data_IF_352875714771
#
_entry.id   IF_352875714771
#
_cell.length_a   1.000
_cell.length_b   1.000
_cell.length_c   1.000
_cell.angle_alpha   90.00
_cell.angle_beta   90.00
_cell.angle_gamma   90.00
#
_symmetry.space_group_name_H-M   'P 1'
#
loop_
_entity.id
_entity.type
_entity.pdbx_description
1 polymer ?
#
# COMPACT_ATOMS: atom_id res chain seq x y z
N UNK A 1 -7.58 -71.89 -25.67
CA UNK A 1 -6.08 -71.61 -25.99
C UNK A 1 -5.67 -70.63 -26.85
N UNK A 2 -5.68 -69.17 -26.78
CA UNK A 2 -5.32 -67.93 -27.54
C UNK A 2 -4.69 -66.91 -26.89
N UNK A 3 -2.87 -66.55 -26.93
CA UNK A 3 -2.10 -65.86 -26.36
C UNK A 3 -2.46 -64.42 -26.15
N UNK A 4 -1.85 -64.43 -25.04
CA UNK A 4 -2.20 -62.97 -25.00
C UNK A 4 -0.88 -62.05 -25.52
N UNK A 5 -1.77 -60.72 -25.89
CA UNK A 5 -0.48 -59.91 -26.89
C UNK A 5 -0.46 -58.97 -26.14
N UNK A 6 0.79 -58.61 -25.41
CA UNK A 6 1.44 -57.56 -24.47
C UNK A 6 1.42 -56.50 -25.53
N UNK A 7 0.95 -55.59 -25.43
CA UNK A 7 1.31 -54.16 -25.87
C UNK A 7 2.05 -53.26 -24.93
N UNK A 8 3.33 -53.39 -24.43
CA UNK A 8 4.35 -52.25 -24.09
C UNK A 8 3.71 -50.96 -24.57
N UNK A 9 3.09 -50.26 -24.49
CA UNK A 9 3.06 -48.68 -24.68
C UNK A 9 4.12 -47.64 -24.15
N UNK A 10 5.37 -48.12 -24.64
CA UNK A 10 6.17 -46.72 -24.09
C UNK A 10 5.99 -45.46 -23.97
N UNK A 11 4.90 -44.11 -23.39
CA UNK A 11 5.22 -42.92 -23.33
C UNK A 11 6.31 -42.63 -22.69
N UNK A 12 6.93 -42.53 -24.20
CA UNK A 12 8.41 -41.37 -23.96
C UNK A 12 7.74 -39.91 -23.57
N UNK A 13 7.76 -39.46 -22.31
CA UNK A 13 8.35 -38.05 -21.81
C UNK A 13 9.17 -37.35 -22.05
N UNK A 14 9.49 -37.12 -23.42
CA UNK A 14 10.55 -36.09 -23.89
C UNK A 14 10.09 -34.86 -23.07
N UNK A 15 10.81 -35.09 -22.08
CA UNK A 15 11.17 -34.01 -21.23
C UNK A 15 12.25 -33.04 -21.46
N UNK A 16 11.33 -32.04 -23.02
CA UNK A 16 12.64 -31.01 -23.27
C UNK A 16 12.96 -30.29 -22.28
N UNK A 17 14.57 -30.27 -22.47
CA UNK A 17 15.37 -29.11 -21.71
C UNK A 17 14.53 -27.79 -21.71
N UNK A 18 14.38 -27.18 -20.66
CA UNK A 18 13.82 -25.89 -20.32
C UNK A 18 15.06 -24.79 -20.83
N UNK A 19 14.30 -24.47 -21.46
CA UNK A 19 15.55 -23.04 -21.92
C UNK A 19 15.39 -22.16 -21.45
N UNK A 20 16.85 -22.16 -20.55
CA UNK A 20 16.96 -20.66 -19.44
C UNK A 20 17.50 -19.51 -20.56
N UNK A 21 17.10 -18.28 -19.53
CA UNK A 21 17.61 -16.73 -20.37
C UNK A 21 18.49 -16.26 -19.27
N UNK A 22 19.43 -15.30 -19.87
CA UNK A 22 19.10 -14.24 -18.75
C UNK A 22 18.93 -12.99 -18.89
N UNK A 23 18.74 -12.54 -17.88
CA UNK A 23 18.08 -10.98 -17.23
C UNK A 23 18.48 -10.17 -16.49
N UNK A 24 18.55 -8.64 -16.09
CA UNK A 24 19.10 -8.39 -15.09
C UNK A 24 17.81 -7.98 -14.04
N UNK A 25 18.30 -7.82 -12.92
CA UNK A 25 17.92 -7.79 -11.51
C UNK A 25 18.27 -6.88 -10.65
N UNK A 26 17.56 -6.24 -10.23
CA UNK A 26 17.95 -5.16 -9.01
C UNK A 26 17.92 -5.93 -7.79
N UNK A 27 18.76 -6.13 -6.63
CA UNK A 27 19.03 -7.19 -5.60
C UNK A 27 19.31 -6.38 -4.48
N UNK A 28 18.40 -6.07 -3.35
CA UNK A 28 19.26 -6.31 -2.12
C UNK A 28 19.99 -6.58 -1.25
N UNK A 29 20.78 -6.43 -1.08
CA UNK A 29 21.80 -7.99 -0.09
C UNK A 29 21.84 -7.26 1.26
N UNK A 30 21.68 -6.23 1.45
CA UNK A 30 21.94 -5.51 2.86
C UNK A 30 21.36 -4.02 3.08
N UNK A 31 21.59 -3.66 4.05
CA UNK A 31 20.78 -2.28 4.37
C UNK A 31 21.45 -1.55 3.39
N UNK A 32 21.32 -0.39 2.34
CA UNK A 32 21.31 -0.23 1.10
C UNK A 32 22.45 -0.36 0.16
N UNK A 33 22.31 -1.67 0.06
CA UNK A 33 22.99 -2.45 -1.07
C UNK A 33 22.31 -2.64 -1.75
N UNK A 34 22.13 -1.91 -2.87
CA UNK A 34 21.33 -2.80 -3.43
C UNK A 34 22.22 -2.85 -4.91
N UNK A 35 21.96 -3.91 -5.78
CA UNK A 35 22.87 -3.95 -6.47
C UNK A 35 22.13 -4.62 -7.80
N UNK A 36 23.15 -4.43 -9.10
CA UNK A 36 22.51 -5.17 -10.50
C UNK A 36 23.06 -6.38 -10.55
N UNK A 37 22.19 -7.16 -10.56
CA UNK A 37 22.75 -8.70 -11.09
C UNK A 37 22.22 -9.15 -12.20
N UNK A 38 22.99 -10.19 -12.53
CA UNK A 38 22.47 -11.00 -13.83
C UNK A 38 22.07 -12.28 -13.41
N UNK A 39 21.19 -12.76 -13.92
CA UNK A 39 20.09 -13.92 -13.15
C UNK A 39 19.55 -14.68 -14.02
N UNK A 40 19.49 -16.28 -14.02
CA UNK A 40 19.23 -16.97 -15.22
C UNK A 40 17.65 -16.91 -14.68
N UNK A 41 16.59 -17.03 -15.51
CA UNK A 41 15.13 -17.53 -15.50
C UNK A 41 14.94 -18.60 -16.30
N UNK A 42 14.28 -19.58 -16.01
CA UNK A 42 13.89 -20.44 -17.12
C UNK A 42 12.01 -20.45 -17.66
N UNK A 43 11.91 -21.08 -18.86
CA UNK A 43 10.74 -21.00 -19.37
C UNK A 43 9.50 -20.97 -18.74
N UNK A 44 8.86 -20.45 -18.87
CA UNK A 44 7.44 -20.58 -17.01
C UNK A 44 7.16 -22.29 -17.25
N UNK A 45 6.87 -22.23 -16.03
CA UNK A 45 6.27 -23.56 -15.55
C UNK A 45 4.82 -23.76 -15.89
N UNK A 46 4.34 -24.63 -15.73
CA UNK A 46 2.77 -25.04 -16.27
C UNK A 46 1.77 -24.28 -15.49
N UNK A 47 0.73 -23.72 -16.15
CA UNK A 47 -0.08 -22.85 -15.23
C UNK A 47 0.72 -21.36 -14.85
N UNK A 48 1.42 -21.06 -15.36
CA UNK A 48 2.74 -19.65 -15.34
C UNK A 48 2.71 -18.76 -16.71
N UNK A 49 2.82 -17.33 -16.62
CA UNK A 49 3.44 -16.80 -17.75
C UNK A 49 4.83 -16.22 -17.37
N UNK A 50 5.45 -15.71 -18.60
CA UNK A 50 6.35 -15.29 -18.09
C UNK A 50 6.23 -13.91 -18.54
N UNK A 51 6.75 -12.78 -17.62
CA UNK A 51 5.74 -11.20 -17.86
C UNK A 51 7.22 -10.63 -18.05
N UNK A 52 7.50 -9.81 -19.01
CA UNK A 52 8.32 -8.91 -18.99
C UNK A 52 8.02 -7.56 -18.38
N UNK A 53 8.29 -7.11 -17.31
CA UNK A 53 7.99 -6.09 -16.28
C UNK A 53 8.20 -4.38 -17.23
N UNK A 54 7.07 -3.95 -17.20
CA UNK A 54 7.54 -2.59 -17.48
C UNK A 54 7.33 -1.44 -16.51
N UNK A 55 6.64 -1.00 -15.69
CA UNK A 55 6.60 -0.44 -14.47
C UNK A 55 6.19 -1.06 -12.94
N UNK A 56 7.47 -0.71 -12.08
CA UNK A 56 7.22 -1.06 -10.94
C UNK A 56 7.39 0.16 -10.01
N UNK A 57 6.40 0.63 -9.18
CA UNK A 57 6.26 1.32 -8.13
C UNK A 57 6.52 0.83 -7.09
N UNK A 58 7.66 2.10 -6.05
CA UNK A 58 7.98 1.98 -5.01
C UNK A 58 6.75 1.68 -3.77
N UNK A 59 6.98 0.99 -2.89
CA UNK A 59 5.98 1.13 -1.43
C UNK A 59 6.97 1.46 -0.68
N UNK A 60 6.23 2.32 0.63
CA UNK A 60 6.92 1.95 1.57
C UNK A 60 7.49 1.15 2.68
N UNK A 61 6.94 -0.10 2.20
CA UNK A 61 7.54 -1.63 2.75
C UNK A 61 8.86 -1.83 2.08
N UNK A 62 8.94 -1.60 0.64
CA UNK A 62 10.36 -1.57 -0.11
C UNK A 62 11.55 -0.27 0.27
N UNK A 63 10.83 0.81 1.05
CA UNK A 63 11.96 1.36 1.38
C UNK A 63 12.53 1.14 2.94
N UNK A 64 11.27 0.40 3.39
CA UNK A 64 11.68 -0.10 4.92
C UNK A 64 12.92 -1.14 4.87
N UNK A 65 12.79 -2.35 3.33
CA UNK A 65 14.11 -3.45 3.65
C UNK A 65 14.94 -2.77 3.10
N UNK A 66 14.52 -1.44 2.02
CA UNK A 66 16.16 -0.96 1.84
C UNK A 66 17.19 -0.33 2.78
N UNK A 67 15.89 0.33 3.36
CA UNK A 67 16.98 0.96 4.42
C UNK A 67 17.54 0.31 6.13
N UNK A 68 16.49 -0.93 5.63
CA UNK A 68 16.91 -1.89 7.35
C UNK A 68 17.35 -3.03 7.20
N UNK A 69 16.85 -4.00 6.00
CA UNK A 69 16.78 -4.72 5.18
C UNK A 69 15.88 -5.47 6.35
N UNK A 70 14.50 -4.94 6.71
CA UNK A 70 13.58 -5.58 7.49
C UNK A 70 12.50 -4.77 7.13
N UNK A 71 11.14 -5.07 7.27
CA UNK A 71 9.91 -4.43 7.55
C UNK A 71 8.84 -4.79 8.67
N UNK A 72 8.84 -3.70 9.75
CA UNK A 72 8.76 -4.67 11.11
C UNK A 72 9.66 -5.78 11.27
N UNK A 73 8.90 -7.01 12.09
CA UNK A 73 9.19 -8.19 12.55
C UNK A 73 10.11 -9.00 11.30
N UNK A 74 9.63 -8.65 10.10
CA UNK A 74 10.14 -9.47 8.80
C UNK A 74 11.90 -9.48 8.46
N UNK A 75 12.39 -9.59 8.92
CA UNK A 75 13.97 -9.30 8.78
C UNK A 75 14.54 -10.04 7.14
N UNK A 76 15.23 -9.87 6.51
CA UNK A 76 15.17 -10.47 5.67
C UNK A 76 17.31 -11.46 6.01
N UNK A 77 17.12 -12.43 5.53
CA UNK A 77 18.52 -12.91 6.06
C UNK A 77 18.80 -13.87 4.22
N UNK A 78 18.40 -13.39 3.21
CA UNK A 78 19.15 -13.51 1.99
C UNK A 78 18.82 -12.39 1.16
N UNK A 79 19.66 -12.26 -0.32
CA UNK A 79 19.36 -11.50 -1.23
C UNK A 79 18.28 -11.54 -1.38
N UNK A 80 17.44 -10.18 -1.70
CA UNK A 80 16.11 -10.06 -2.11
C UNK A 80 15.39 -8.98 -3.22
N UNK A 81 15.10 -9.20 -4.48
CA UNK A 81 14.88 -8.29 -5.20
C UNK A 81 13.73 -7.69 -4.59
N UNK A 82 13.51 -6.30 -4.93
CA UNK A 82 12.03 -5.57 -4.32
C UNK A 82 11.35 -5.55 -5.37
N UNK A 83 10.21 -4.92 -5.14
CA UNK A 83 9.10 -4.34 -5.94
C UNK A 83 7.73 -5.82 -5.60
N UNK A 84 6.91 -4.72 -5.75
CA UNK A 84 5.27 -5.50 -5.52
C UNK A 84 4.16 -4.81 -6.18
N UNK A 85 4.41 -3.65 -6.63
CA UNK A 85 3.54 -2.54 -7.47
C UNK A 85 3.94 -2.74 -9.05
N UNK A 86 3.58 -3.69 -9.54
CA UNK A 86 3.49 -3.99 -11.00
C UNK A 86 2.81 -4.30 -12.00
N UNK A 87 3.10 -3.95 -13.48
CA UNK A 87 2.50 -4.29 -14.79
C UNK A 87 3.90 -4.46 -15.71
N UNK A 88 3.49 -5.25 -16.83
CA UNK A 88 4.08 -5.70 -17.74
C UNK A 88 3.09 -6.34 -18.91
N UNK A 89 4.24 -6.89 -19.33
CA UNK A 89 3.55 -7.76 -20.79
C UNK A 89 4.03 -8.92 -20.94
N UNK A 90 2.94 -9.90 -21.92
CA UNK A 90 3.32 -11.61 -21.36
C UNK A 90 4.05 -11.30 -22.67
N UNK A 91 5.54 -12.41 -22.19
CA UNK A 91 5.95 -12.88 -23.44
C UNK A 91 6.48 -14.38 -23.59
N UNK A 92 6.04 -15.09 -22.78
CA UNK A 92 6.17 -16.46 -22.80
C UNK A 92 4.62 -17.13 -22.24
N UNK A 93 4.60 -18.09 -22.65
CA UNK A 93 3.27 -18.29 -22.19
C UNK A 93 3.73 -20.12 -21.64
N UNK A 94 3.40 -20.40 -20.71
CA UNK A 94 3.71 -21.99 -20.02
C UNK A 94 2.40 -23.13 -20.21
N UNK A 95 2.85 -23.82 -20.19
CA UNK A 95 1.66 -25.00 -20.59
C UNK A 95 0.53 -25.17 -19.58
N UNK A 96 -0.47 -25.21 -20.26
CA UNK A 96 -1.95 -25.38 -19.85
C UNK A 96 -2.45 -24.22 -19.45
N UNK A 97 -1.83 -23.13 -19.42
CA UNK A 97 -2.09 -21.36 -19.78
C UNK A 97 -3.37 -21.43 -20.64
N UNK A 98 -4.64 -20.94 -20.37
CA UNK A 98 -5.52 -20.34 -21.35
C UNK A 98 -6.15 -19.09 -20.93
N UNK A 99 -6.17 -18.70 -22.25
CA UNK A 99 -6.76 -16.77 -22.22
C UNK A 99 -5.79 -16.04 -22.28
N UNK A 100 -4.46 -16.28 -22.25
CA UNK A 100 -3.63 -15.04 -22.70
C UNK A 100 -3.02 -15.01 -23.87
N UNK A 101 -2.23 -14.36 -24.49
CA UNK A 101 -1.55 -14.48 -25.70
C UNK A 101 -0.20 -12.97 -25.01
N UNK A 102 0.44 -13.64 -26.50
CA UNK A 102 1.65 -12.85 -25.70
C UNK A 102 1.83 -11.58 -26.60
N UNK A 103 2.39 -11.00 -26.08
CA UNK A 103 2.14 -9.29 -26.08
C UNK A 103 0.79 -8.84 -25.33
N UNK A 104 -0.32 -9.63 -24.38
CA UNK A 104 -1.04 -8.93 -23.32
C UNK A 104 -0.21 -8.11 -22.47
N UNK A 105 -1.00 -7.18 -22.14
CA UNK A 105 -0.93 -6.36 -20.81
C UNK A 105 -1.30 -6.24 -19.70
N UNK A 106 -0.42 -7.00 -18.94
CA UNK A 106 -0.99 -7.31 -17.90
C UNK A 106 -0.69 -6.43 -15.95
N UNK A 107 -1.90 -6.29 -15.13
CA UNK A 107 -1.16 -6.31 -13.84
C UNK A 107 -1.00 -7.42 -13.08
N UNK A 108 -0.26 -7.76 -12.17
CA UNK A 108 0.36 -8.49 -11.32
C UNK A 108 -0.59 -8.38 -9.79
N UNK A 109 -1.09 -9.40 -9.47
CA UNK A 109 -1.38 -9.77 -8.41
C UNK A 109 -0.57 -10.08 -7.28
N UNK A 110 0.29 -10.11 -6.64
CA UNK A 110 1.75 -10.26 -6.51
C UNK A 110 1.24 -11.50 -5.05
N UNK A 111 0.05 -11.68 -4.37
CA UNK A 111 0.29 -12.45 -3.87
C UNK A 111 -0.40 -13.76 -3.75
N UNK A 112 0.93 -14.78 -3.91
CA UNK A 112 0.22 -15.77 -3.96
C UNK A 112 -0.08 -17.28 -2.72
N UNK A 113 -1.51 -17.37 -2.55
CA UNK A 113 -2.35 -17.92 -1.39
C UNK A 113 -1.94 -19.56 -2.08
N UNK A 114 -2.01 -20.73 -0.92
CA UNK A 114 -2.23 -21.57 -1.59
C UNK A 114 -3.32 -22.41 -2.09
N UNK A 115 -4.22 -21.75 -1.90
CA UNK A 115 -5.89 -21.71 -2.87
C UNK A 115 -6.54 -23.03 -2.11
N UNK A 116 -6.31 -23.80 -1.24
CA UNK A 116 -6.68 -24.90 -0.67
C UNK A 116 -7.22 -24.65 0.85
N UNK A 117 -6.58 -23.86 1.52
CA UNK A 117 -7.33 -24.04 3.22
C UNK A 117 -8.09 -23.51 2.87
N UNK A 118 -8.89 -24.01 4.94
CA UNK A 118 -10.52 -23.39 4.88
C UNK A 118 -10.45 -21.78 4.72
N UNK A 119 -9.24 -20.84 5.10
CA UNK A 119 -9.07 -19.21 4.75
C UNK A 119 -9.73 -19.13 2.74
N UNK A 120 -8.50 -19.76 2.71
CA UNK A 120 -8.67 -19.69 0.99
C UNK A 120 -9.98 -19.85 0.45
N UNK A 121 -10.64 -20.80 0.66
CA UNK A 121 -11.79 -21.21 0.29
C UNK A 121 -12.99 -19.76 1.03
N UNK A 122 -12.88 -19.57 2.21
CA UNK A 122 -13.51 -18.46 2.08
C UNK A 122 -13.58 -17.60 1.51
N UNK A 123 -12.84 -17.35 0.57
CA UNK A 123 -12.08 -15.80 -0.27
C UNK A 123 -11.77 -14.77 0.28
N UNK A 124 -10.87 -14.99 1.61
CA UNK A 124 -10.13 -14.37 2.32
C UNK A 124 -8.90 -14.33 2.15
N UNK A 125 -7.84 -15.17 1.20
CA UNK A 125 -6.82 -15.72 0.51
C UNK A 125 -5.55 -15.07 1.14
N UNK A 126 -6.34 -13.33 1.48
CA UNK A 126 -5.09 -12.33 1.81
C UNK A 126 -4.74 -13.11 3.14
N UNK A 127 -5.54 -13.64 4.30
CA UNK A 127 -4.91 -14.40 5.52
C UNK A 127 -4.31 -15.39 5.17
N UNK A 128 -4.01 -16.02 3.78
CA UNK A 128 -3.09 -17.82 4.04
C UNK A 128 -2.06 -18.08 4.42
N UNK A 129 -2.11 -18.77 5.40
CA UNK A 129 -0.74 -18.48 5.99
C UNK A 129 0.47 -19.13 5.17
N UNK A 130 0.12 -19.44 4.20
CA UNK A 130 1.10 -20.30 3.26
C UNK A 130 1.33 -19.32 1.95
N UNK A 131 0.96 -18.08 2.20
CA UNK A 131 1.04 -16.69 1.53
C UNK A 131 2.76 -17.29 0.61
N UNK A 132 2.67 -16.94 -0.23
CA UNK A 132 3.73 -16.37 -0.58
C UNK A 132 3.32 -14.95 -1.38
N UNK A 133 4.51 -13.95 -1.26
CA UNK A 133 3.86 -12.57 -1.05
C UNK A 133 5.49 -12.08 -1.89
N UNK A 134 5.11 -11.66 -3.26
CA UNK A 134 6.82 -10.86 -4.13
C UNK A 134 7.29 -9.86 -2.90
N UNK A 135 8.24 -9.62 -3.48
CA UNK A 135 9.06 -8.88 -2.23
C UNK A 135 8.96 -8.74 -1.08
N UNK A 136 8.68 -10.17 -0.54
CA UNK A 136 8.51 -10.32 1.25
C UNK A 136 9.82 -11.01 1.64
N UNK A 137 10.14 -10.69 2.82
CA UNK A 137 10.83 -11.95 3.76
C UNK A 137 10.24 -12.96 4.56
N UNK A 138 9.02 -12.97 4.03
CA UNK A 138 8.30 -14.49 4.71
C UNK A 138 8.71 -15.36 4.93
N UNK A 139 8.71 -15.53 3.53
CA UNK A 139 9.25 -17.44 3.25
C UNK A 139 10.98 -17.36 2.99
N UNK A 140 11.27 -18.76 3.40
CA UNK A 140 12.56 -18.52 3.36
C UNK A 140 12.25 -20.10 1.93
N UNK A 141 13.12 -20.13 0.57
CA UNK A 141 13.56 -18.80 0.06
C UNK A 141 12.81 -17.20 0.18
N UNK A 142 13.90 -16.14 -0.20
CA UNK A 142 12.55 -15.23 0.19
C UNK A 142 12.16 -15.19 -1.44
N UNK A 143 10.43 -14.97 -1.14
CA UNK A 143 10.27 -14.77 -3.04
C UNK A 143 10.19 -13.46 -3.72
N UNK A 144 11.03 -13.59 -4.57
CA UNK A 144 11.79 -12.10 -5.20
C UNK A 144 10.99 -11.23 -5.82
N UNK A 145 10.76 -10.44 -5.69
CA UNK A 145 10.06 -8.92 -6.32
C UNK A 145 10.13 -8.75 -7.55
N UNK A 146 9.50 -7.86 -8.09
CA UNK A 146 9.36 -7.36 -9.53
C UNK A 146 10.67 -6.21 -9.94
N UNK A 147 11.68 -5.98 -9.50
CA UNK A 147 12.78 -5.32 -10.05
C UNK A 147 13.75 -6.36 -10.63
N UNK A 148 13.26 -6.95 -11.58
CA UNK A 148 13.81 -7.63 -12.66
C UNK A 148 13.40 -7.38 -14.33
N UNK A 149 14.07 -7.84 -15.10
CA UNK A 149 13.42 -7.22 -16.37
C UNK A 149 12.24 -8.34 -16.39
N UNK A 150 12.44 -9.61 -16.21
CA UNK A 150 11.21 -10.39 -16.59
C UNK A 150 10.84 -11.42 -15.44
N UNK A 151 9.96 -11.74 -15.15
CA UNK A 151 9.36 -12.84 -14.07
C UNK A 151 8.70 -13.93 -14.61
N UNK A 152 8.44 -15.31 -14.30
CA UNK A 152 7.70 -15.97 -14.11
C UNK A 152 6.43 -16.27 -13.09
N UNK A 153 5.13 -15.76 -13.47
CA UNK A 153 4.23 -15.59 -12.46
C UNK A 153 2.81 -16.33 -12.95
N UNK A 154 1.82 -16.95 -11.75
CA UNK A 154 1.11 -17.64 -12.34
C UNK A 154 -0.19 -17.10 -13.00
N UNK A 155 -0.36 -17.60 -13.68
CA UNK A 155 -1.58 -16.61 -14.81
C UNK A 155 -2.64 -16.35 -13.66
N UNK A 156 -3.35 -16.93 -13.14
CA UNK A 156 -4.58 -16.50 -11.86
C UNK A 156 -4.28 -15.13 -11.59
N UNK A 157 -3.27 -14.80 -11.10
CA UNK A 157 -2.58 -13.98 -10.90
C UNK A 157 -1.93 -12.70 -11.63
N UNK A 158 -2.51 -12.87 -12.61
CA UNK A 158 -2.25 -11.57 -14.02
C UNK A 158 -3.81 -11.18 -14.42
N UNK A 159 -3.90 -10.09 -14.46
CA UNK A 159 -4.88 -9.45 -14.66
C UNK A 159 -4.72 -8.78 -15.87
N UNK A 160 -5.61 -9.27 -17.49
CA UNK A 160 -5.36 -8.32 -18.41
C UNK A 160 -5.70 -7.00 -18.29
N UNK A 161 -5.01 -6.17 -18.86
CA UNK A 161 -5.33 -4.56 -18.81
C UNK A 161 -5.66 -4.02 -20.19
N UNK A 162 -6.93 -3.41 -20.43
CA UNK A 162 -7.57 -2.68 -21.50
C UNK A 162 -6.23 -1.37 -21.69
N UNK A 163 -6.36 -1.64 -23.19
CA UNK A 163 -5.51 -0.62 -23.74
C UNK A 163 -5.65 1.03 -23.53
N UNK A 164 -6.36 1.06 -22.95
CA UNK A 164 -6.84 2.57 -22.22
C UNK A 164 -6.01 2.82 -21.20
N UNK A 165 -5.68 1.87 -20.10
CA UNK A 165 -5.14 1.72 -18.83
C UNK A 165 -3.59 1.67 -19.11
N UNK A 166 -2.76 3.41 -18.44
CA UNK A 166 -1.67 3.00 -18.77
C UNK A 166 -1.01 2.06 -17.58
N UNK A 167 -0.02 1.85 -17.88
CA UNK A 167 1.19 0.53 -17.01
C UNK A 167 1.48 1.47 -15.74
N UNK A 168 1.57 2.41 -15.55
CA UNK A 168 1.41 3.20 -14.49
C UNK A 168 0.39 2.96 -13.35
N UNK A 169 -0.82 3.21 -14.00
CA UNK A 169 -2.14 3.15 -13.09
C UNK A 169 -2.22 1.42 -13.22
N UNK A 170 -1.93 0.63 -13.91
CA UNK A 170 -1.72 -0.36 -13.53
C UNK A 170 -0.78 -1.05 -12.55
N UNK A 171 0.59 -0.77 -12.31
CA UNK A 171 1.28 -0.75 -11.32
C UNK A 171 0.58 -0.45 -9.97
N UNK A 172 -0.82 1.23 -9.93
CA UNK A 172 -0.96 1.40 -8.71
C UNK A 172 -2.40 0.24 -8.02
N UNK A 173 -2.75 -0.74 -8.87
CA UNK A 173 -3.62 -1.31 -8.90
C UNK A 173 -3.37 -2.16 -7.51
N UNK A 174 -1.72 -2.26 -6.97
CA UNK A 174 -2.04 -3.12 -5.75
C UNK A 174 -1.76 -2.33 -4.88
N UNK A 175 -1.36 -0.44 -4.20
CA UNK A 175 -2.26 0.11 -3.32
C UNK A 175 -3.16 0.71 -3.53
N UNK A 176 -4.39 0.78 -4.46
CA UNK A 176 -5.44 0.95 -5.14
C UNK A 176 -6.41 -0.47 -4.22
N UNK A 177 -5.64 -1.46 -4.48
CA UNK A 177 -6.51 -2.95 -3.78
C UNK A 177 -6.63 -2.91 -2.34
N UNK A 178 -5.48 -2.21 -1.67
CA UNK A 178 -5.38 -2.33 -0.30
C UNK A 178 -6.68 -1.31 0.21
N UNK A 179 -6.77 -0.09 -0.73
CA UNK A 179 -7.80 0.67 -0.28
C UNK A 179 -9.05 0.48 -0.95
N UNK A 180 -9.64 -0.46 -1.72
CA UNK A 180 -10.29 -0.67 -1.91
C UNK A 180 -10.78 -1.38 -0.97
N UNK A 181 -10.18 -3.18 0.07
CA UNK A 181 -10.15 -3.89 0.81
C UNK A 181 -10.55 -3.08 2.42
N UNK A 182 -9.94 -1.91 2.44
CA UNK A 182 -9.80 -1.39 3.52
C UNK A 182 -11.25 -0.53 3.82
N UNK A 183 -11.74 0.65 2.53
CA UNK A 183 -13.32 0.74 2.50
C UNK A 183 -14.35 -0.25 2.50
N UNK A 184 -14.17 -1.67 2.07
CA UNK A 184 -15.23 -2.47 1.93
C UNK A 184 -14.85 -3.27 3.03
N UNK A 185 -14.16 -2.86 3.99
CA UNK A 185 -14.54 -3.68 5.60
C UNK A 185 -15.06 -2.82 6.29
N UNK A 186 -14.69 -1.49 6.16
CA UNK A 186 -15.48 -0.09 6.93
C UNK A 186 -17.42 -0.15 6.46
N UNK A 187 -17.40 -1.04 5.03
CA UNK A 187 -18.76 -0.99 5.10
C UNK A 187 -19.78 0.96 5.18
N UNK A 188 -18.64 1.97 4.47
CA UNK A 188 -19.70 3.08 4.81
C UNK A 188 -20.97 3.25 4.21
N UNK A 189 -22.20 3.28 5.20
CA UNK A 189 -23.16 4.40 4.42
C UNK A 189 -23.22 5.47 3.26
N UNK A 190 -24.04 5.43 2.45
CA UNK A 190 -23.89 6.36 1.26
C UNK A 190 -24.51 7.71 1.91
N UNK A 191 -23.74 8.47 2.07
CA UNK A 191 -23.86 9.92 2.68
C UNK A 191 -23.33 10.03 4.00
N UNK A 192 -22.22 9.05 4.55
CA UNK A 192 -21.19 8.95 5.71
C UNK A 192 -20.50 9.81 5.72
N UNK A 193 -19.59 10.39 6.65
CA UNK A 193 -18.55 11.35 6.89
C UNK A 193 -17.05 10.31 7.03
N UNK A 194 -15.86 10.86 6.68
CA UNK A 194 -14.69 10.09 6.66
C UNK A 194 -13.56 10.87 7.04
N UNK A 195 -12.63 10.25 7.60
CA UNK A 195 -11.57 10.69 7.97
C UNK A 195 -10.09 10.18 7.66
N UNK A 196 -9.43 10.45 6.97
CA UNK A 196 -8.13 9.88 6.56
C UNK A 196 -6.91 10.35 7.17
N UNK A 197 -6.95 9.56 7.93
CA UNK A 197 -4.71 10.23 8.37
C UNK A 197 -3.76 9.60 7.81
N UNK A 198 -2.93 10.40 7.18
CA UNK A 198 -1.89 10.18 6.42
C UNK A 198 -2.43 10.27 4.80
N UNK A 199 -1.70 11.38 4.25
CA UNK A 199 -1.66 11.53 2.86
C UNK A 199 -0.45 11.07 1.97
N UNK A 200 0.09 9.83 2.47
CA UNK A 200 0.66 8.76 0.96
C UNK A 200 -0.19 8.36 0.25
N UNK A 201 0.63 7.10 -0.48
CA UNK A 201 -0.71 7.02 -1.36
C UNK A 201 -1.51 5.49 -1.07
N UNK A 202 -1.25 5.46 -0.12
CA UNK A 202 -3.03 4.46 0.27
C UNK A 202 -3.60 5.31 0.57
N UNK A 203 -3.30 6.31 1.41
CA UNK A 203 -4.29 7.46 2.47
C UNK A 203 -4.74 7.98 1.25
N UNK A 204 -3.92 8.53 0.38
CA UNK A 204 -4.95 9.41 -1.13
C UNK A 204 -5.97 8.39 -1.79
N UNK A 205 -5.15 7.10 -1.94
CA UNK A 205 -6.54 6.35 -2.72
C UNK A 205 -7.42 5.74 -1.45
N UNK A 206 -7.43 5.65 -0.27
CA UNK A 206 -8.29 4.89 0.76
C UNK A 206 -9.23 6.51 0.59
N UNK A 207 -8.58 7.31 0.36
CA UNK A 207 -9.88 9.22 0.95
C UNK A 207 -10.58 8.70 -0.53
N UNK A 208 -10.32 8.61 -1.74
CA UNK A 208 -10.73 8.10 -3.10
C UNK A 208 -11.92 7.71 -2.95
N UNK A 209 -11.72 6.12 -2.37
CA UNK A 209 -12.43 5.26 -2.38
C UNK A 209 -13.64 5.22 -1.53
N UNK A 210 -13.31 5.87 -0.20
CA UNK A 210 -14.27 6.09 0.57
C UNK A 210 -15.01 7.07 -0.19
N UNK A 211 -15.08 8.12 -0.51
CA UNK A 211 -15.96 9.58 -1.63
C UNK A 211 -16.36 8.44 -3.00
N UNK A 212 -15.66 7.18 -3.78
CA UNK A 212 -16.18 6.43 -4.17
C UNK A 212 -17.42 5.38 -3.97
N UNK A 213 -17.63 4.99 -2.55
CA UNK A 213 -18.52 4.49 -1.31
C UNK A 213 -19.27 5.25 -1.22
N UNK A 214 -19.27 6.54 -1.70
CA UNK A 214 -20.43 7.02 -1.32
C UNK A 214 -20.53 8.43 -0.44
N UNK A 215 -19.29 8.34 0.39
CA UNK A 215 -18.93 9.11 1.89
C UNK A 215 -18.95 10.75 1.20
N UNK A 216 -19.90 11.33 1.70
CA UNK A 216 -20.52 12.81 1.36
C UNK A 216 -19.02 13.73 1.87
N UNK A 217 -18.70 13.77 3.11
CA UNK A 217 -17.29 14.54 3.34
C UNK A 217 -16.17 13.09 3.39
N UNK A 218 -15.41 13.69 2.99
CA UNK A 218 -14.04 13.04 3.44
C UNK A 218 -12.72 13.59 3.62
N UNK A 219 -12.80 14.25 4.40
CA UNK A 219 -11.87 15.00 5.16
C UNK A 219 -9.62 14.31 5.19
N UNK A 220 -8.76 14.67 4.45
CA UNK A 220 -7.22 14.27 4.59
C UNK A 220 -6.59 15.29 5.56
N UNK A 221 -5.93 14.20 6.20
CA UNK A 221 -5.08 15.05 7.10
C UNK A 221 -3.68 14.26 6.94
N UNK A 222 -2.77 15.18 6.86
CA UNK A 222 -1.39 14.99 7.42
C UNK A 222 -0.09 16.15 7.79
N UNK A 223 1.02 16.17 8.09
CA UNK A 223 1.79 17.11 8.46
C UNK A 223 2.66 17.66 6.94
N UNK A 224 2.51 17.32 6.21
CA UNK A 224 2.94 17.47 4.46
C UNK A 224 1.60 18.59 3.75
N UNK A 225 1.99 19.87 3.64
CA UNK A 225 1.04 20.94 3.15
C UNK A 225 0.75 20.23 1.84
N UNK A 226 2.24 19.85 1.27
CA UNK A 226 1.68 19.87 -0.01
C UNK A 226 1.48 18.23 -0.80
N UNK A 227 1.06 17.46 -0.25
CA UNK A 227 0.64 15.95 0.12
C UNK A 227 -0.91 16.35 0.55
N UNK A 228 -1.67 17.02 1.15
CA UNK A 228 -2.67 17.73 1.38
C UNK A 228 -3.08 18.70 0.29
N UNK A 229 -2.67 19.53 0.27
CA UNK A 229 -3.01 20.44 -1.47
C UNK A 229 -3.33 19.31 -2.45
N UNK A 230 -2.19 19.02 -2.75
CA UNK A 230 -2.48 17.36 -3.54
C UNK A 230 -4.06 17.07 -3.68
N UNK A 231 -4.10 16.13 -2.04
CA UNK A 231 -5.31 15.76 -1.90
C UNK A 231 -6.41 16.17 -2.64
N UNK A 232 -6.76 17.52 -2.07
CA UNK A 232 -7.97 18.19 -2.60
C UNK A 232 -7.70 18.37 -3.98
N UNK A 233 -6.86 19.55 -4.41
CA UNK A 233 -6.56 19.50 -5.86
C UNK A 233 -7.10 19.13 -6.58
N UNK A 234 -6.42 17.25 -6.53
CA UNK A 234 -6.74 16.39 -7.47
C UNK A 234 -7.49 15.60 -7.07
N UNK A 235 -9.11 16.36 -6.44
CA UNK A 235 -10.53 15.53 -5.78
C UNK A 235 -10.19 13.86 -5.69
N UNK A 236 -9.02 14.02 -4.84
CA UNK A 236 -9.28 12.77 -3.73
C UNK A 236 -10.07 12.38 -2.67
N UNK A 237 -9.89 13.94 -1.76
CA UNK A 237 -10.77 13.82 -0.67
C UNK A 237 -11.15 15.61 -1.01
N UNK A 238 -12.46 15.86 0.07
CA UNK A 238 -13.35 17.08 -0.08
C UNK A 238 -12.51 18.12 0.76
N UNK A 239 -12.38 17.86 2.12
CA UNK A 239 -11.37 18.43 2.85
C UNK A 239 -9.71 18.16 3.17
N UNK A 240 -8.95 18.99 3.78
CA UNK A 240 -7.77 18.81 4.37
C UNK A 240 -7.20 19.51 5.28
N UNK A 241 -6.50 18.65 6.12
CA UNK A 241 -6.28 19.20 7.77
C UNK A 241 -4.68 19.49 7.40
N UNK A 242 -3.70 20.22 7.30
CA UNK A 242 -2.69 20.57 7.74
C UNK A 242 -2.09 20.13 9.05
N UNK A 243 -1.72 19.16 9.92
CA UNK A 243 -1.02 18.89 11.18
C UNK A 243 0.26 19.79 11.54
N UNK A 244 -0.06 21.02 12.35
CA UNK A 244 1.17 21.92 12.85
C UNK A 244 1.89 20.70 13.47
N UNK A 245 3.39 20.70 13.18
CA UNK A 245 4.48 20.17 13.52
C UNK A 245 4.66 20.95 15.37
N UNK A 246 4.34 21.11 16.59
CA UNK A 246 4.68 21.57 16.91
C UNK A 246 6.11 22.06 17.40
N UNK A 247 6.37 23.32 17.56
CA UNK A 247 7.53 24.21 17.28
C UNK A 247 8.08 23.60 18.15
N UNK A 248 9.69 22.72 18.29
CA UNK A 248 10.19 23.12 19.32
C UNK A 248 10.86 24.29 19.97
N UNK A 249 10.40 24.39 21.23
CA UNK A 249 10.71 25.52 22.30
C UNK A 249 12.34 24.56 22.74
N UNK A 250 13.26 25.32 21.64
CA UNK A 250 15.17 25.12 22.42
C UNK A 250 15.06 25.26 23.53
N UNK A 251 15.47 23.95 24.78
CA UNK A 251 15.74 24.57 26.08
C UNK A 251 16.90 25.11 26.13
N UNK A 252 16.99 26.64 26.21
CA UNK A 252 17.96 27.09 26.56
C UNK A 252 17.76 26.77 28.14
N UNK A 253 18.91 25.81 28.38
CA UNK A 253 18.51 25.01 30.05
C UNK A 253 20.64 25.01 30.11
N UNK A 254 21.03 26.10 30.51
CA UNK A 254 22.22 25.86 31.14
C UNK A 254 21.76 25.56 32.81
N UNK A 255 22.27 24.39 32.96
CA UNK A 255 22.54 24.03 34.24
C UNK A 255 22.82 22.67 34.77
N UNK A 256 24.22 22.50 35.27
CA UNK A 256 24.93 21.97 35.89
C UNK A 256 24.34 20.65 36.71
N UNK A 257 24.32 19.35 35.98
CA UNK A 257 24.07 18.55 37.02
C UNK A 257 25.77 16.97 36.84
N UNK A 258 26.07 16.64 38.15
CA UNK A 258 27.28 15.49 38.17
C UNK A 258 26.62 14.34 38.26
N UNK A 259 27.89 13.47 38.07
CA UNK A 259 26.80 12.26 37.31
C UNK A 259 26.89 11.14 38.86
N UNK A 260 26.27 10.57 39.06
CA UNK A 260 26.89 9.52 40.24
C UNK A 260 25.95 8.17 39.39
N UNK A 261 27.23 7.48 39.52
CA UNK A 261 26.93 5.81 39.58
C UNK A 261 26.00 4.88 38.75
N UNK A 262 26.31 4.69 38.39
CA UNK A 262 26.27 2.41 37.44
C UNK A 262 24.90 2.17 37.31
N UNK A 263 24.68 1.57 35.95
CA UNK A 263 23.69 1.02 35.18
C UNK A 263 23.99 0.70 34.18
N UNK A 264 24.50 -0.41 33.69
CA UNK A 264 24.59 -0.82 32.47
C UNK A 264 23.47 -1.27 31.90
N UNK A 265 22.83 -0.33 30.77
CA UNK A 265 21.92 -0.75 29.80
C UNK A 265 22.57 -0.68 28.85
N UNK A 266 22.69 -1.43 27.30
CA UNK A 266 23.08 -0.95 26.12
C UNK A 266 22.45 -0.45 25.22
N UNK A 267 22.53 0.24 24.54
CA UNK A 267 22.01 1.11 23.84
C UNK A 267 21.82 0.43 22.53
N UNK A 268 20.07 0.54 22.67
CA UNK A 268 19.64 0.13 21.02
C UNK A 268 19.45 1.51 20.48
N UNK A 269 20.47 2.11 19.74
CA UNK A 269 19.92 3.37 18.76
C UNK A 269 18.82 3.25 18.29
N UNK A 270 17.76 3.84 18.92
CA UNK A 270 15.99 4.17 18.07
C UNK A 270 16.68 5.66 17.98
N UNK A 271 16.17 6.09 16.58
CA UNK A 271 15.35 7.80 16.16
C UNK A 271 14.63 7.97 16.92
N UNK A 272 14.65 8.70 18.55
CA UNK A 272 13.48 9.50 18.98
C UNK A 272 12.64 10.08 18.37
N UNK A 273 11.28 10.06 18.23
CA UNK A 273 10.51 10.73 17.32
C UNK A 273 10.02 11.93 18.76
N UNK A 274 9.42 13.13 18.22
CA UNK A 274 9.52 14.25 19.29
C UNK A 274 8.07 13.86 20.42
N UNK A 275 7.28 12.97 20.07
CA UNK A 275 6.06 12.16 20.89
C UNK A 275 7.22 11.15 22.39
N UNK A 276 8.59 10.95 21.85
CA UNK A 276 8.65 10.21 23.27
C UNK A 276 9.02 11.19 24.15
N UNK A 277 8.72 12.33 24.51
CA UNK A 277 9.55 13.35 25.55
C UNK A 277 7.73 13.86 26.61
N UNK A 278 6.68 13.35 25.67
CA UNK A 278 5.27 14.09 26.39
C UNK A 278 5.25 13.14 27.01
N UNK A 279 4.16 13.09 28.48
CA UNK A 279 4.00 11.88 29.36
C UNK A 279 2.45 11.13 28.63
N UNK A 280 2.09 10.28 28.94
CA UNK A 280 1.15 9.69 28.41
C UNK A 280 -0.09 10.36 28.59
N UNK A 281 -0.42 10.95 29.42
CA UNK A 281 -1.93 12.06 29.64
C UNK A 281 -1.38 13.09 28.68
N UNK A 282 -0.48 13.58 28.15
CA UNK A 282 0.01 15.07 27.45
C UNK A 282 -0.35 14.47 25.99
N UNK A 283 -0.28 13.23 25.35
CA UNK A 283 -0.49 12.63 24.36
C UNK A 283 -1.65 12.15 23.89
N UNK A 284 -2.41 12.31 25.12
CA UNK A 284 -3.94 12.00 24.80
C UNK A 284 -4.29 13.41 24.50
N UNK A 285 -4.00 14.05 25.37
CA UNK A 285 -4.68 15.68 25.02
C UNK A 285 -4.39 16.46 23.71
N UNK A 286 -2.84 16.09 23.08
CA UNK A 286 -2.70 16.47 22.13
C UNK A 286 -3.79 15.44 20.97
N UNK A 287 -3.64 14.33 21.42
CA UNK A 287 -4.48 13.50 20.07
C UNK A 287 -6.02 14.14 20.28
N UNK A 288 -5.97 14.31 21.38
CA UNK A 288 -8.12 15.14 21.41
C UNK A 288 -8.02 16.51 20.84
N UNK A 289 -6.95 17.59 20.56
CA UNK A 289 -7.16 18.33 20.31
C UNK A 289 -7.36 18.48 18.92
N UNK A 290 -6.20 17.86 18.39
CA UNK A 290 -5.98 17.44 17.09
C UNK A 290 -7.41 16.87 16.62
N UNK A 291 -7.77 15.88 16.96
CA UNK A 291 -9.27 15.53 16.37
C UNK A 291 -10.05 16.78 16.47
N UNK A 292 -10.63 17.06 17.57
CA UNK A 292 -10.88 18.29 17.20
C UNK A 292 -10.85 19.50 16.48
N UNK A 293 -9.51 19.83 16.29
CA UNK A 293 -9.33 20.42 15.18
C UNK A 293 -9.83 19.76 13.90
N UNK A 294 -9.84 18.74 13.40
CA UNK A 294 -9.92 18.18 12.34
C UNK A 294 -11.64 18.47 12.17
N UNK A 295 -12.23 18.20 13.11
CA UNK A 295 -13.56 18.21 13.01
C UNK A 295 -13.87 19.17 12.98
N UNK A 296 -13.39 20.69 13.50
CA UNK A 296 -13.98 22.20 13.07
C UNK A 296 -14.33 22.33 11.52
N UNK A 297 -13.56 21.46 10.92
CA UNK A 297 -13.82 21.59 9.46
C UNK A 297 -14.47 21.05 8.73
N UNK A 298 -15.14 19.98 9.09
CA UNK A 298 -16.80 19.14 8.69
C UNK A 298 -17.65 19.80 9.32
N UNK A 299 -17.89 20.22 10.61
CA UNK A 299 -18.69 20.91 11.45
C UNK A 299 -19.22 22.47 10.49
N UNK A 300 -18.84 23.05 9.99
CA UNK A 300 -18.72 23.93 9.05
C UNK A 300 -19.83 23.89 8.09
N UNK A 301 -20.53 22.83 8.27
CA UNK A 301 -21.94 22.67 7.20
C UNK A 301 -22.80 22.31 7.99
N UNK A 302 -23.76 23.05 8.26
CA UNK A 302 -24.97 22.93 9.61
C UNK A 302 -25.96 22.25 8.85
N UNK A 303 -26.23 21.96 7.87
CA UNK A 303 -26.97 21.45 6.75
C UNK A 303 -26.55 19.90 6.46
N UNK A 304 -25.96 19.31 7.24
CA UNK A 304 -25.14 17.70 7.23
C UNK A 304 -25.81 17.25 8.47
N UNK A 305 -25.80 17.95 9.85
CA UNK A 305 -26.15 17.74 10.66
C UNK A 305 -27.31 18.04 11.74
N UNK A 306 -28.55 17.05 11.83
CA UNK A 306 -29.63 17.92 11.83
C UNK A 306 -30.18 17.61 13.69
N UNK A 307 -28.99 17.18 14.36
CA UNK A 307 -28.91 17.06 15.76
C UNK A 307 -27.26 16.88 16.69
N UNK A 308 -27.58 17.70 17.44
CA UNK A 308 -26.01 17.77 18.28
C UNK A 308 -25.28 16.48 18.52
N UNK A 309 -25.78 15.48 18.82
CA UNK A 309 -25.60 14.36 19.06
C UNK A 309 -24.57 13.57 17.58
N UNK A 310 -24.94 13.85 16.47
CA UNK A 310 -24.47 13.31 15.44
C UNK A 310 -22.80 13.82 15.37
N UNK A 311 -23.11 15.33 15.31
CA UNK A 311 -22.08 16.35 14.99
C UNK A 311 -20.39 15.99 16.13
N UNK A 312 -20.75 14.95 17.07
CA UNK A 312 -19.84 14.70 17.84
C UNK A 312 -18.21 13.62 17.09
N UNK A 313 -18.53 13.54 15.99
CA UNK A 313 -17.06 12.79 15.25
C UNK A 313 -17.29 12.26 13.54
N UNK A 314 -16.77 11.67 13.24
CA UNK A 314 -16.66 11.18 11.95
C UNK A 314 -17.46 9.82 11.95
N UNK A 315 -18.26 8.88 11.06
CA UNK A 315 -18.65 7.75 11.09
C UNK A 315 -17.31 6.85 10.78
N UNK A 316 -16.56 6.82 9.55
CA UNK A 316 -15.49 6.50 9.37
C UNK A 316 -14.16 7.05 10.21
N UNK A 317 -12.92 6.37 10.39
CA UNK A 317 -11.54 6.88 10.93
C UNK A 317 -10.66 5.50 9.83
N UNK A 318 -9.98 6.12 8.84
CA UNK A 318 -8.90 5.30 8.49
C UNK A 318 -7.40 5.96 8.88
N UNK A 319 -6.51 5.37 9.70
CA UNK A 319 -5.36 5.31 9.97
C UNK A 319 -4.55 4.53 9.10
N UNK A 320 -4.01 5.69 8.12
CA UNK A 320 -2.84 5.22 7.17
C UNK A 320 -1.64 5.86 7.34
N UNK A 321 -1.01 5.57 9.00
CA UNK A 321 0.13 6.25 9.29
C UNK A 321 1.01 4.91 9.58
N UNK A 322 0.51 3.88 10.77
CA UNK A 322 0.83 3.36 11.66
C UNK A 322 1.24 3.79 12.89
N UNK A 323 1.22 4.86 13.26
CA UNK A 323 1.71 5.83 14.15
C UNK A 323 0.65 6.03 15.05
N UNK A 324 0.89 5.90 17.03
CA UNK A 324 0.63 5.88 17.69
C UNK A 324 -0.64 7.00 17.71
N UNK A 325 0.19 8.46 18.08
CA UNK A 325 -0.55 9.59 18.18
C UNK A 325 -1.96 9.39 17.29
N UNK A 326 -1.68 9.03 15.86
CA UNK A 326 -2.56 9.43 14.74
C UNK A 326 -3.60 8.16 14.85
N UNK A 327 -3.35 6.97 15.79
CA UNK A 327 -4.52 6.01 16.23
C UNK A 327 -5.22 6.55 17.58
N UNK A 328 -4.55 7.37 18.64
CA UNK A 328 -5.08 8.25 19.51
C UNK A 328 -6.31 8.91 18.79
N UNK A 329 -5.86 9.83 17.98
CA UNK A 329 -6.59 11.01 16.76
C UNK A 329 -7.61 10.63 16.76
N UNK A 330 -7.14 8.81 15.56
CA UNK A 330 -8.51 8.56 14.98
C UNK A 330 -9.63 7.84 16.23
N UNK A 331 -9.02 7.80 17.07
CA UNK A 331 -10.34 7.26 18.47
C UNK A 331 -11.07 8.36 18.96
N UNK A 332 -10.81 9.61 19.04
CA UNK A 332 -11.14 10.69 19.61
C UNK A 332 -12.48 11.40 18.31
N UNK A 333 -11.35 11.22 17.15
CA UNK A 333 -12.12 11.84 16.08
C UNK A 333 -13.83 10.91 15.53
N UNK A 334 -13.58 9.44 16.00
CA UNK A 334 -14.46 8.51 15.34
C UNK A 334 -16.07 8.88 16.30
N UNK A 335 -17.01 8.94 15.91
CA UNK A 335 -18.69 9.14 16.81
C UNK A 335 -18.76 7.97 17.50
N UNK A 336 -19.38 8.02 18.23
CA UNK A 336 -20.25 6.72 18.99
C UNK A 336 -20.62 6.10 18.06
N UNK A 337 -20.70 4.45 18.21
CA UNK A 337 -21.16 3.65 17.13
C UNK A 337 -20.04 3.62 15.56
N UNK A 338 -18.73 4.36 15.64
CA UNK A 338 -18.63 4.51 14.47
C UNK A 338 -17.85 3.71 14.61
N UNK A 339 -16.22 3.71 13.32
CA UNK A 339 -15.34 2.40 12.97
C UNK A 339 -13.64 3.30 12.76
N UNK A 340 -13.12 2.48 13.35
CA UNK A 340 -11.66 2.92 13.29
C UNK A 340 -10.84 1.99 12.26
N UNK A 341 -10.41 2.08 10.83
CA UNK A 341 -10.00 1.20 10.23
C UNK A 341 -8.42 1.45 10.72
N UNK A 342 -7.34 0.58 10.78
CA UNK A 342 -6.42 0.36 11.09
C UNK A 342 -5.25 -0.28 9.28
N UNK A 343 -4.90 0.75 8.58
CA UNK A 343 -4.20 0.73 7.39
C UNK A 343 -3.20 0.38 7.16
N UNK A 344 -2.41 1.66 8.11
CA UNK A 344 -1.10 1.96 8.39
C UNK A 344 -0.23 0.66 9.27
N UNK A 345 1.27 0.47 8.56
CA UNK A 345 2.17 -0.48 9.20
C UNK A 345 3.53 0.59 9.30
N UNK A 346 2.48 0.78 11.19
CA UNK A 346 4.16 1.32 11.91
C UNK A 346 4.75 1.04 13.23
N UNK A 347 3.98 1.67 13.98
CA UNK A 347 5.01 0.90 15.62
C UNK A 347 3.98 -0.52 15.95
N UNK A 348 4.55 -1.68 15.87
CA UNK A 348 3.85 -2.73 16.02
C UNK A 348 3.24 -3.09 17.85
N UNK A 349 3.67 -2.12 18.54
CA UNK A 349 2.73 -2.02 19.50
C UNK A 349 2.49 -0.72 20.62
N UNK A 350 1.45 -0.50 20.09
CA UNK A 350 0.95 0.80 21.20
C UNK A 350 0.11 0.59 21.80
N UNK A 351 -0.03 1.98 22.86
CA UNK A 351 -0.61 2.67 24.28
C UNK A 351 -1.95 2.85 23.68
N UNK A 352 -3.04 2.83 23.49
CA UNK A 352 -4.30 2.99 23.50
C UNK A 352 -5.36 3.48 24.13
N UNK A 353 -5.81 4.45 24.26
CA UNK A 353 -6.83 5.02 25.57
C UNK A 353 -7.97 4.33 25.03
N UNK A 354 -8.30 2.54 25.60
CA UNK A 354 -9.17 1.77 25.22
C UNK A 354 -10.96 2.14 25.95
N UNK A 355 -10.33 3.11 26.87
CA UNK A 355 -11.97 3.62 27.15
C UNK A 355 -12.59 4.34 26.25
N UNK A 356 -12.28 4.66 25.99
CA UNK A 356 -12.89 5.70 24.57
C UNK A 356 -13.11 4.73 23.53
N UNK A 357 -12.78 3.56 23.00
CA UNK A 357 -13.76 2.82 22.58
C UNK A 357 -14.90 2.42 22.99
N UNK A 358 -14.75 2.01 24.12
CA UNK A 358 -15.44 1.20 25.15
C UNK A 358 -16.48 1.56 25.22
N UNK A 359 -16.70 3.03 25.81
CA UNK A 359 -17.46 3.69 26.39
C UNK A 359 -18.72 4.08 24.80
N UNK A 360 -17.92 4.35 23.84
CA UNK A 360 -18.37 4.74 22.22
C UNK A 360 -18.62 3.78 21.72
N UNK A 361 -18.50 2.42 21.95
CA UNK A 361 -19.02 1.34 21.10
C UNK A 361 -18.26 1.51 19.69
N UNK A 362 -16.91 2.15 19.58
CA UNK A 362 -16.20 2.40 18.62
C UNK A 362 -15.85 1.33 17.76
N UNK A 363 -16.00 0.53 16.60
CA UNK A 363 -15.25 -0.42 16.28
C UNK A 363 -13.98 -0.30 15.62
N UNK A 364 -13.03 -1.24 16.09
CA UNK A 364 -11.66 -1.10 15.85
C UNK A 364 -11.15 -2.46 14.39
N UNK A 365 -11.00 -2.34 13.45
CA UNK A 365 -10.56 -3.10 12.29
C UNK A 365 -9.75 -3.18 12.06
N UNK A 366 -8.28 -4.72 12.12
CA UNK A 366 -7.54 -4.01 11.40
C UNK A 366 -7.39 -4.95 9.61
N UNK A 367 -7.06 -4.39 9.32
CA UNK A 367 -6.73 -4.75 7.80
C UNK A 367 -5.51 -5.54 7.51
N UNK A 368 -5.10 -6.41 6.44
CA UNK A 368 -3.87 -6.74 5.99
C UNK A 368 -4.33 -7.10 4.29
N UNK A 369 -3.50 -6.15 3.63
CA UNK A 369 -3.38 -6.59 2.22
C UNK A 369 -4.93 -6.25 1.74
N UNK A 370 -5.11 -7.11 0.26
CA UNK A 370 -6.77 -6.67 0.17
C UNK A 370 -6.86 -8.70 -0.62
N UNK A 371 -8.31 -9.16 -0.89
CA UNK A 371 -8.75 -10.11 -1.30
C UNK A 371 -9.40 -9.45 -2.43
N UNK A 372 -9.84 -9.85 -4.02
CA UNK A 372 -10.65 -10.60 -4.92
C UNK A 372 -11.08 -8.12 -5.03
N UNK A 373 -9.98 -7.78 -5.13
CA UNK A 373 -9.96 -6.33 -5.30
C UNK A 373 -9.53 -6.11 -7.12
N UNK A 374 -8.77 -7.23 -7.25
CA UNK A 374 -8.06 -6.19 -8.84
C UNK A 374 -8.96 -6.07 -9.71
N UNK A 375 -10.00 -7.10 -9.66
CA UNK A 375 -10.97 -6.61 -11.38
C UNK A 375 -11.88 -5.86 -11.27
N UNK A 376 -12.01 -5.38 -9.66
CA UNK A 376 -12.55 -4.13 -9.22
C UNK A 376 -11.61 -3.00 -9.77
N UNK A 377 -10.92 -2.64 -9.12
CA UNK A 377 -9.81 -1.71 -9.40
C UNK A 377 -9.73 -1.79 -11.31
N UNK A 378 -8.96 -2.44 -11.79
CA UNK A 378 -9.71 -2.11 -12.93
C UNK A 378 -10.80 -2.13 -13.75
N UNK A 379 -11.88 -2.06 -12.92
CA UNK A 379 -13.17 -1.76 -13.70
C UNK A 379 -13.42 0.07 -13.52
N UNK A 380 -12.80 0.49 -12.27
CA UNK A 380 -12.67 1.69 -11.59
C UNK A 380 -12.08 2.36 -12.48
N UNK A 381 -10.81 2.01 -12.88
CA UNK A 381 -9.54 2.52 -13.77
C UNK A 381 -10.12 2.82 -15.08
N UNK A 382 -11.03 2.15 -15.12
CA UNK A 382 -11.71 1.86 -17.28
C UNK A 382 -12.90 3.17 -17.00
N UNK A 383 -13.86 3.17 -15.62
CA UNK A 383 -14.79 4.04 -15.48
C UNK A 383 -13.97 5.74 -15.51
N UNK A 384 -12.99 5.67 -14.66
CA UNK A 384 -12.14 6.85 -15.10
C UNK A 384 -11.44 7.63 -16.08
N UNK A 385 -10.54 6.80 -16.70
CA UNK A 385 -10.50 6.85 -18.06
C UNK A 385 -11.48 6.93 -19.29
N UNK A 386 -12.71 6.48 -19.47
CA UNK A 386 -13.68 7.12 -20.05
C UNK A 386 -14.09 8.56 -19.96
N UNK A 387 -14.58 8.91 -18.69
CA UNK A 387 -14.80 9.62 -18.13
C UNK A 387 -14.03 11.14 -18.50
N UNK A 388 -12.55 10.57 -18.31
CA UNK A 388 -11.56 12.10 -18.95
C UNK A 388 -11.90 12.43 -19.89
N UNK A 389 -11.99 11.03 -21.07
CA UNK A 389 -12.04 10.89 -22.44
C UNK A 389 -13.22 11.84 -23.09
N UNK A 390 -14.39 11.51 -22.22
CA UNK A 390 -15.58 11.92 -22.66
C UNK A 390 -15.61 13.82 -22.04
N UNK A 391 -14.19 14.46 -21.42
CA UNK A 391 -14.13 15.86 -20.80
C UNK A 391 -14.95 16.19 -19.09
N UNK A 392 -15.50 15.08 -18.74
CA UNK A 392 -16.13 15.07 -17.39
C UNK A 392 -15.00 14.92 -16.39
N UNK A 393 -13.87 15.08 -16.77
CA UNK A 393 -13.14 14.93 -15.60
C UNK A 393 -12.91 16.19 -14.97
N UNK A 394 -13.25 16.13 -13.85
CA UNK A 394 -13.14 17.81 -13.38
C UNK A 394 -14.45 18.42 -13.05
N UNK A 395 -15.55 18.00 -13.37
CA UNK A 395 -17.12 18.54 -13.16
C UNK A 395 -17.47 18.27 -11.77
N UNK A 396 -17.55 18.91 -10.67
CA UNK A 396 -17.92 19.33 -9.78
C UNK A 396 -19.27 19.78 -10.09
N UNK A 397 -19.88 18.33 -10.43
CA UNK A 397 -21.10 17.97 -10.27
C UNK A 397 -22.08 16.67 -10.55
N UNK A 398 -21.96 15.54 -9.76
CA UNK A 398 -23.16 14.41 -9.62
C UNK A 398 -22.47 13.15 -9.53
N UNK A 399 -20.82 13.08 -9.84
CA UNK A 399 -20.40 11.79 -10.23
C UNK A 399 -19.30 11.58 -9.53
N UNK A 400 -18.86 10.59 -8.51
CA UNK A 400 -17.68 10.22 -7.88
C UNK A 400 -17.17 9.65 -8.29
N UNK A 401 -16.00 9.82 -9.29
CA UNK A 401 -14.90 9.36 -10.12
C UNK A 401 -13.75 8.68 -9.46
N UNK A 402 -13.36 8.10 -9.57
CA UNK A 402 -11.95 7.77 -9.27
C UNK A 402 -11.33 8.80 -9.57
N UNK A 403 -10.65 9.46 -9.42
CA UNK A 403 -9.12 10.59 -9.68
C UNK A 403 -8.56 10.08 -10.62
N UNK A 404 -7.54 10.65 -11.31
CA UNK A 404 -6.80 9.99 -12.55
C UNK A 404 -5.25 9.47 -11.73
N UNK A 405 -5.07 8.65 -11.67
CA UNK A 405 -4.37 8.00 -10.60
C UNK A 405 -2.95 8.09 -11.31
N UNK A 406 -2.70 7.96 -12.71
CA UNK A 406 -1.24 8.63 -13.30
C UNK A 406 -0.86 10.35 -12.83
N UNK A 407 -1.13 10.97 -12.54
CA UNK A 407 -0.85 11.68 -11.64
C UNK A 407 -0.27 11.64 -10.18
N UNK A 408 -0.61 10.67 -9.44
CA UNK A 408 0.28 10.35 -8.92
C UNK A 408 2.27 9.57 -8.50
N UNK A 409 2.35 9.23 -9.90
CA UNK A 409 3.85 9.52 -9.92
C UNK A 409 3.84 10.49 -10.52
N UNK A 410 4.70 11.08 -9.61
CA UNK A 410 5.43 12.33 -9.54
C UNK A 410 6.89 12.38 -10.00
N UNK A 411 7.37 11.24 -10.20
CA UNK A 411 8.48 10.84 -10.70
C UNK A 411 8.91 9.30 -11.27
N UNK A 412 9.92 9.46 -11.97
CA UNK A 412 10.07 8.17 -12.80
C UNK A 412 11.86 8.36 -12.72
N UNK A 413 12.00 6.48 -12.97
CA UNK A 413 13.58 6.50 -13.33
C UNK A 413 13.19 5.28 -14.18
N UNK A 414 14.37 5.38 -15.65
CA UNK A 414 14.80 4.37 -16.68
C UNK A 414 15.32 3.67 -16.28
N UNK A 415 15.74 1.55 -16.15
CA UNK A 415 16.62 1.01 -16.11
C UNK A 415 16.54 0.60 -14.54
N UNK A 416 16.97 -0.25 -14.10
CA UNK A 416 16.92 -0.95 -13.02
C UNK A 416 18.37 -0.47 -12.54
N UNK A 417 19.34 -0.07 -13.07
CA UNK A 417 20.40 0.64 -12.71
C UNK A 417 20.14 2.04 -11.76
N UNK A 418 19.24 2.38 -12.11
CA UNK A 418 18.69 3.59 -11.64
C UNK A 418 18.10 3.27 -10.19
N UNK A 419 17.80 2.39 -9.61
CA UNK A 419 16.71 1.93 -8.78
C UNK A 419 17.21 2.04 -7.41
N UNK A 420 18.63 2.32 -7.09
CA UNK A 420 19.08 2.71 -5.84
C UNK A 420 19.05 4.28 -5.41
N UNK A 421 19.04 5.05 -6.92
CA UNK A 421 18.56 6.63 -6.79
C UNK A 421 17.07 6.90 -6.65
N UNK A 422 16.36 6.00 -7.35
CA UNK A 422 14.54 5.98 -7.20
C UNK A 422 14.47 5.75 -5.84
N UNK A 423 14.91 4.66 -4.74
CA UNK A 423 14.87 4.15 -3.38
C UNK A 423 15.36 5.74 -2.48
N UNK A 424 16.28 5.92 -2.59
CA UNK A 424 16.59 7.61 -1.92
C UNK A 424 15.83 8.31 -2.34
N UNK A 425 15.41 8.90 -3.31
CA UNK A 425 14.46 9.66 -3.69
C UNK A 425 12.56 9.20 -2.93
N UNK A 426 12.84 8.16 -3.44
CA UNK A 426 11.08 7.13 -2.79
C UNK A 426 10.75 7.61 -1.10
N UNK A 427 12.56 7.91 -0.68
CA UNK A 427 12.29 7.83 1.38
C UNK A 427 12.25 9.55 1.56
N UNK A 428 12.12 10.33 0.48
CA UNK A 428 11.72 11.85 0.61
C UNK A 428 10.22 12.60 0.71
N UNK A 429 9.89 13.41 1.30
CA UNK A 429 8.52 13.90 0.67
C UNK A 429 8.51 15.28 -0.36
N UNK A 430 9.92 15.44 -0.71
CA UNK A 430 10.20 16.47 -1.21
C UNK A 430 11.16 15.93 -2.37
N UNK A 431 11.55 16.33 -4.00
CA UNK A 431 12.86 16.57 -4.28
C UNK A 431 14.49 17.67 -3.93
N UNK A 432 14.95 17.38 -4.59
CA UNK A 432 16.43 18.54 -4.42
C UNK A 432 15.60 20.18 -5.05
N UNK A 433 15.01 20.02 -6.13
CA UNK A 433 14.13 20.65 -6.91
C UNK A 433 12.43 21.71 -5.63
N UNK A 434 12.45 20.67 -4.94
CA UNK A 434 11.23 21.31 -3.89
C UNK A 434 10.09 20.82 -4.76
N UNK A 435 10.29 19.61 -5.78
CA UNK A 435 8.63 19.06 -6.26
C UNK A 435 8.37 18.15 -4.72
N UNK A 436 7.34 17.88 -5.11
CA UNK A 436 6.38 16.77 -4.30
C UNK A 436 6.69 15.50 -4.51
N UNK A 437 7.12 14.60 -3.91
CA UNK A 437 7.34 12.89 -4.11
C UNK A 437 5.97 12.40 -3.32
N UNK A 438 5.71 11.57 -4.44
CA UNK A 438 4.22 10.94 -3.90
C UNK A 438 4.48 9.35 -4.56
N UNK A 439 4.38 9.04 -5.46
CA UNK A 439 5.05 7.72 -5.69
C UNK A 439 5.86 7.47 -6.87
N UNK A 440 7.08 7.37 -6.64
CA UNK A 440 8.44 6.90 -7.62
C UNK A 440 7.83 5.56 -8.60
N UNK A 441 7.80 5.64 -9.57
CA UNK A 441 8.14 4.12 -10.43
C UNK A 441 9.30 4.09 -11.01
N UNK A 442 9.83 2.55 -11.32
CA UNK A 442 10.84 2.18 -12.26
C UNK A 442 10.40 1.90 -13.29
N UNK A 443 10.62 2.23 -14.37
CA UNK A 443 10.59 1.50 -15.96
C UNK A 443 11.70 0.65 -15.72
N UNK A 444 11.64 -0.90 -15.99
CA UNK A 444 12.76 -1.97 -16.42
C UNK A 444 13.00 -2.14 -17.65
#
# INVERSE_FOLDING_TARGET
>A
MAPCATGESAAMHLAGASKTSTINASVLHGPRDLRLERRTIEDPSIGELQVAIHTTGICGSDVSYYKKFANGDLCACMPLSLGHESSGVVVAIGPQVTGFNLGDRVALEVGIPCGQCGICRKGRYNLCKRMKFRSSAKSVPHFQGTLQERINHPATWCHKLPDNISFDAAALLEPLSVAIHAVNRAEPTPGSSALVIGAGAVGLLTAAMARQSGCSTVTIADVDQGRVEFAIAKGFATHGYVVERPLHSSPSCSSMYSPSSSGTSTPLDGVMTPASTLSVSSQFDYARSLAADMLSLTASDPSIYSDEEEADGVDVTFECTGKEVCMHTSLYATRAGGKVIMVGMGTPVQTIPMSVAHLREIDILGIFRYANTYVTGIKLLCASERARKAGKAGVSGGGCLLPFLDQMVTHRFKGLENADRAFELASKTVDPEGKLVLKVVIEA
#
